data_IF_807562217534
#
_entry.id   IF_807562217534
#
_cell.length_a   1.000
_cell.length_b   1.000
_cell.length_c   1.000
_cell.angle_alpha   90.00
_cell.angle_beta   90.00
_cell.angle_gamma   90.00
#
_symmetry.space_group_name_H-M   'P 1'
#
loop_
_entity.id
_entity.type
_entity.pdbx_description
1 polymer ?
#
# COMPACT_ATOMS: atom_id res chain seq x y z
N UNK A 1 -11.27 -23.16 -11.74
CA UNK A 1 -11.76 -21.80 -12.77
C UNK A 1 -11.29 -21.03 -13.15
N UNK A 2 -11.50 -20.41 -14.49
CA UNK A 2 -10.80 -19.64 -14.55
C UNK A 2 -11.28 -18.29 -13.91
N UNK A 3 -11.90 -17.72 -13.30
CA UNK A 3 -11.90 -16.73 -12.42
C UNK A 3 -11.40 -16.92 -11.11
N UNK A 4 -11.36 -17.87 -11.04
CA UNK A 4 -10.72 -18.41 -9.68
C UNK A 4 -9.23 -18.21 -9.47
N UNK A 5 -8.57 -18.49 -10.81
CA UNK A 5 -7.55 -17.98 -11.21
C UNK A 5 -7.17 -16.81 -11.45
N UNK A 6 -7.67 -16.10 -12.46
CA UNK A 6 -7.40 -14.31 -12.35
C UNK A 6 -7.47 -14.11 -11.42
N UNK A 7 -7.92 -14.18 -9.96
CA UNK A 7 -8.47 -13.61 -9.04
C UNK A 7 -7.47 -14.13 -7.71
N UNK A 8 -6.61 -15.08 -7.98
CA UNK A 8 -5.64 -15.23 -7.21
C UNK A 8 -4.05 -14.68 -8.07
N UNK A 9 -4.01 -15.14 -9.34
CA UNK A 9 -2.71 -14.45 -9.65
C UNK A 9 -3.19 -12.83 -9.60
N UNK A 10 -4.23 -12.28 -9.21
CA UNK A 10 -3.98 -10.77 -8.90
C UNK A 10 -3.49 -10.77 -7.57
N UNK A 11 -4.06 -11.44 -6.64
CA UNK A 11 -3.41 -11.59 -5.12
C UNK A 11 -2.35 -11.42 -4.96
N UNK A 12 -1.73 -12.82 -5.87
CA UNK A 12 -0.08 -13.12 -5.76
C UNK A 12 1.03 -11.47 -6.40
N UNK A 13 0.37 -10.95 -7.21
CA UNK A 13 1.36 -9.82 -7.99
C UNK A 13 0.72 -8.76 -6.56
N UNK A 14 -0.12 -8.55 -5.94
CA UNK A 14 -0.46 -7.79 -5.08
C UNK A 14 0.32 -7.98 -3.46
N UNK A 15 0.28 -9.58 -3.49
CA UNK A 15 1.59 -9.70 -2.15
C UNK A 15 2.56 -9.57 -2.56
N UNK A 16 3.38 -9.88 -3.86
CA UNK A 16 4.50 -9.26 -4.41
C UNK A 16 5.64 -7.92 -4.18
N UNK A 17 4.31 -7.38 -4.27
CA UNK A 17 4.54 -5.47 -4.39
C UNK A 17 4.51 -5.21 -3.39
N UNK A 18 3.79 -5.98 -2.27
CA UNK A 18 3.43 -5.50 -0.53
C UNK A 18 5.02 -6.01 -0.11
N UNK A 19 5.82 -7.31 -0.25
CA UNK A 19 6.61 -7.72 -0.08
C UNK A 19 7.79 -7.04 -0.19
N UNK A 20 7.47 -5.83 -1.57
CA UNK A 20 9.00 -5.15 -2.21
C UNK A 20 9.05 -4.25 -1.43
N UNK A 21 8.10 -3.61 -0.51
CA UNK A 21 7.64 -2.38 0.23
C UNK A 21 9.01 -2.46 1.57
N UNK A 22 9.93 -1.12 1.59
CA UNK A 22 10.72 -1.38 2.73
C UNK A 22 9.91 -1.05 3.68
N UNK A 23 10.28 -1.39 5.29
CA UNK A 23 9.79 -1.49 6.87
C UNK A 23 8.99 0.20 6.49
N UNK A 24 9.79 1.31 6.53
CA UNK A 24 8.55 2.39 6.60
C UNK A 24 7.99 2.71 5.61
N UNK A 25 8.00 2.49 4.38
CA UNK A 25 7.56 2.55 3.10
C UNK A 25 5.95 1.45 3.44
N UNK A 26 5.62 0.49 3.68
CA UNK A 26 4.56 -0.10 4.82
C UNK A 26 4.49 0.62 5.90
N UNK A 27 4.96 1.46 6.30
CA UNK A 27 4.20 2.06 7.70
C UNK A 27 3.65 3.08 7.19
N UNK A 28 3.75 3.73 6.27
CA UNK A 28 2.92 4.62 5.60
C UNK A 28 2.06 4.16 4.78
N UNK A 29 1.87 3.28 3.97
CA UNK A 29 1.05 2.46 3.56
C UNK A 29 0.00 2.50 4.44
N UNK A 30 0.39 1.95 5.67
CA UNK A 30 -0.76 1.42 6.39
C UNK A 30 -1.29 2.74 7.35
N UNK A 31 -0.28 3.63 7.53
CA UNK A 31 -1.23 5.63 7.75
C UNK A 31 -2.32 5.69 6.56
N UNK A 32 -1.93 5.28 5.18
CA UNK A 32 -2.44 5.99 4.40
C UNK A 32 -3.98 5.16 4.04
N UNK A 33 -3.80 3.71 4.47
CA UNK A 33 -5.32 3.09 4.59
C UNK A 33 -6.19 3.76 5.50
N UNK A 34 -5.60 4.37 6.58
CA UNK A 34 -6.31 4.87 7.29
C UNK A 34 -6.88 6.04 7.45
N UNK A 35 -6.41 7.04 5.67
CA UNK A 35 -6.88 8.15 5.76
C UNK A 35 -6.11 9.23 6.75
N UNK A 36 -4.79 8.91 6.91
CA UNK A 36 -4.26 10.25 7.72
C UNK A 36 -3.26 11.07 6.67
N UNK A 37 -3.69 12.35 6.89
CA UNK A 37 -2.93 12.72 6.03
C UNK A 37 -1.44 13.31 6.18
N UNK A 38 -0.25 13.61 5.10
CA UNK A 38 1.25 13.79 5.30
C UNK A 38 1.36 14.11 6.45
N UNK A 39 0.84 15.45 6.90
CA UNK A 39 1.54 16.15 8.47
C UNK A 39 0.97 15.05 9.31
N UNK A 40 -0.12 14.38 9.50
CA UNK A 40 -0.08 13.54 10.92
C UNK A 40 0.79 12.31 10.51
N UNK A 41 1.01 11.76 9.53
CA UNK A 41 1.91 10.58 9.23
C UNK A 41 3.44 11.25 9.60
N UNK A 42 3.89 12.72 8.95
CA UNK A 42 5.03 13.03 9.42
C UNK A 42 5.10 12.69 10.95
N UNK A 43 4.25 13.10 11.59
CA UNK A 43 3.95 13.44 13.23
C UNK A 43 3.88 12.06 14.11
N UNK A 44 3.42 11.03 13.57
CA UNK A 44 3.25 9.33 13.87
C UNK A 44 4.57 9.44 13.96
N UNK A 45 5.55 9.51 12.72
CA UNK A 45 6.58 8.48 12.27
C UNK A 45 8.06 9.32 12.28
N UNK A 46 8.02 10.53 13.27
CA UNK A 46 8.78 11.16 13.30
C UNK A 46 9.55 11.63 12.02
N UNK A 47 9.15 11.68 10.95
CA UNK A 47 9.90 11.89 9.75
C UNK A 47 9.25 13.90 9.15
N UNK A 48 10.15 14.20 8.46
CA UNK A 48 9.29 15.73 7.62
C UNK A 48 8.41 15.19 6.78
N UNK A 49 7.76 16.03 5.99
CA UNK A 49 6.50 16.25 5.37
C UNK A 49 6.95 15.54 4.00
N UNK A 50 8.31 16.49 3.83
CA UNK A 50 8.83 15.92 2.43
C UNK A 50 9.46 14.26 2.26
N UNK A 51 9.58 13.82 3.67
CA UNK A 51 10.21 12.93 3.47
C UNK A 51 9.09 11.62 3.40
N UNK A 52 7.92 12.14 3.94
CA UNK A 52 6.46 11.35 3.68
C UNK A 52 6.27 11.05 1.81
N UNK A 53 6.38 12.50 1.63
CA UNK A 53 5.60 12.48 0.48
C UNK A 53 6.53 11.11 -0.59
N UNK A 54 8.01 11.80 -0.50
CA UNK A 54 8.56 10.58 -0.97
C UNK A 54 8.49 9.03 -0.78
N UNK A 55 8.10 9.36 0.71
CA UNK A 55 7.86 7.31 0.64
C UNK A 55 6.59 6.79 0.17
N UNK A 56 5.52 7.69 -0.11
CA UNK A 56 3.93 7.84 -0.62
C UNK A 56 3.98 7.76 -2.14
N UNK A 57 5.06 8.10 -2.69
CA UNK A 57 5.40 8.16 -4.00
C UNK A 57 5.62 6.90 -4.42
N UNK A 58 7.13 6.29 -3.68
CA UNK A 58 7.55 4.79 -4.29
C UNK A 58 6.35 4.22 -3.63
N UNK A 59 5.61 4.12 -2.81
CA UNK A 59 4.58 3.11 -2.25
C UNK A 59 3.36 2.85 -3.53
N UNK A 60 2.88 3.59 -4.28
CA UNK A 60 1.68 4.21 -5.36
C UNK A 60 3.15 3.58 -6.33
N UNK A 61 4.22 3.86 -6.58
CA UNK A 61 5.22 2.63 -7.74
C UNK A 61 5.51 1.50 -7.73
N UNK A 62 5.60 0.75 -6.34
CA UNK A 62 5.72 -0.24 -6.41
C UNK A 62 4.24 -1.17 -5.83
N UNK A 63 3.21 -0.14 -5.75
CA UNK A 63 1.99 -1.42 -5.97
C UNK A 63 1.15 -1.10 -6.80
N UNK A 64 1.87 -0.37 -7.75
CA UNK A 64 1.52 0.42 -9.17
C UNK A 64 0.05 0.20 -9.43
N UNK A 65 -0.56 1.34 -8.54
CA UNK A 65 -1.51 2.08 -8.03
C UNK A 65 -1.41 3.45 -8.58
N UNK A 66 -2.39 3.70 -9.01
CA UNK A 66 -3.15 4.84 -9.49
C UNK A 66 -3.64 5.96 -8.84
N UNK A 67 -4.16 5.49 -7.91
CA UNK A 67 -5.19 6.38 -7.03
C UNK A 67 -5.02 6.20 -5.37
N UNK A 68 -5.11 6.55 -4.57
CA UNK A 68 -5.43 6.01 -3.27
C UNK A 68 -6.65 4.91 -2.79
N UNK A 69 -7.41 5.41 -3.55
CA UNK A 69 -8.68 4.65 -3.36
C UNK A 69 -8.34 3.09 -3.95
N UNK A 70 -8.11 3.41 -5.30
CA UNK A 70 -7.12 1.72 -5.66
C UNK A 70 -6.41 1.07 -4.85
N UNK A 71 -5.49 1.41 -4.04
CA UNK A 71 -4.44 1.31 -3.54
C UNK A 71 -4.89 0.37 -2.40
N UNK A 72 -5.77 1.52 -1.64
CA UNK A 72 -6.76 1.04 -0.34
C UNK A 72 -7.18 -0.35 -0.67
N UNK A 73 -8.57 -0.53 -1.82
CA UNK A 73 -9.14 -1.08 -2.40
C UNK A 73 -8.06 -2.66 -2.31
N UNK A 74 -6.94 -2.35 -3.30
CA UNK A 74 -6.32 -3.51 -3.74
C UNK A 74 -5.66 -4.21 -2.22
N UNK A 75 -4.93 -3.47 -1.40
CA UNK A 75 -4.79 -3.97 0.06
C UNK A 75 -5.49 -4.80 0.94
N UNK A 76 -6.75 -4.02 1.25
CA UNK A 76 -7.80 -4.07 1.87
C UNK A 76 -8.61 -6.09 1.08
N UNK A 77 -8.47 -5.75 0.17
CA UNK A 77 -9.39 -7.31 -0.71
C UNK A 77 -7.82 -8.49 -0.04
N UNK A 78 -6.66 -8.14 -0.51
CA UNK A 78 -5.53 -9.25 -0.14
C UNK A 78 -5.86 -9.40 1.08
N UNK A 79 -5.58 -8.61 2.10
CA UNK A 79 -5.82 -9.00 3.73
C UNK A 79 -6.69 -9.97 3.81
N UNK A 80 -7.86 -9.09 3.44
CA UNK A 80 -8.86 -9.99 3.79
C UNK A 80 -9.47 -10.90 3.44
N UNK A 81 -8.76 -11.59 1.89
CA UNK A 81 -8.65 -12.95 1.64
C UNK A 81 -8.31 -14.07 2.62
N UNK A 82 -7.11 -13.28 3.20
CA UNK A 82 -6.41 -14.21 4.78
C UNK A 82 -4.76 -15.18 3.48
N UNK A 83 -4.47 -15.80 4.17
CA UNK A 83 -3.55 -15.85 3.88
C UNK A 83 -3.69 -17.36 2.81
#
# INVERSE_FOLDING_TARGET
DRVNREALEEHEFIRANLNSLTAREREVLDLMILGKSNKTMAAELSLSQRTVEIHRANVMEKMAADSVAQLVRMVIEVEKSGP
#
